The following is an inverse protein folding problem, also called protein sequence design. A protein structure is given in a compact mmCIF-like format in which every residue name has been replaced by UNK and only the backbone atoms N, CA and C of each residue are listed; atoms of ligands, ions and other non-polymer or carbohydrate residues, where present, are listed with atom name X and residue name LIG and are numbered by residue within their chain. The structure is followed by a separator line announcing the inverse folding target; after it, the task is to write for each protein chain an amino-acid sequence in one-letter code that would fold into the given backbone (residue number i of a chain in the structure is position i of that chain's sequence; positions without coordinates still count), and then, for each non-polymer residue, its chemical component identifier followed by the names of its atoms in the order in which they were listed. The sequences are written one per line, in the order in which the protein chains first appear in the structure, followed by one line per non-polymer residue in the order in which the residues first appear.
data_IF_286002786552
#
_entry.id   IF_286002786552
#
_cell.length_a   1.000
_cell.length_b   1.000
_cell.length_c   1.000
_cell.angle_alpha   90.00
_cell.angle_beta   90.00
_cell.angle_gamma   90.00
#
_symmetry.space_group_name_H-M   'P 1'
#
loop_
_entity.id
_entity.type
_entity.pdbx_description
1 polymer ?
#
# COMPACT_ATOMS: atom_id res chain seq x y z
N UNK A 1 4.09 -15.33 -2.45
CA UNK A 1 3.97 -13.71 -2.33
C UNK A 1 3.81 -13.12 -0.80
N UNK A 2 4.43 -12.78 -0.75
CA UNK A 2 4.26 -11.57 0.93
C UNK A 2 3.64 -10.31 0.76
N UNK A 3 2.70 -9.93 1.99
CA UNK A 3 1.69 -8.36 1.48
C UNK A 3 2.36 -7.63 2.63
N UNK A 4 2.37 -6.79 2.30
CA UNK A 4 2.77 -5.40 3.48
C UNK A 4 1.33 -4.58 4.02
N UNK A 5 0.31 -4.54 4.52
CA UNK A 5 -0.50 -3.34 4.58
C UNK A 5 0.07 -1.73 5.15
N UNK A 6 -0.22 -1.57 4.60
CA UNK A 6 -0.14 0.46 5.25
C UNK A 6 -0.94 0.88 6.02
N UNK A 7 -1.14 1.03 7.01
CA UNK A 7 -2.21 1.50 8.01
C UNK A 7 -1.88 2.77 8.81
N UNK A 8 -2.82 3.62 9.01
CA UNK A 8 -3.12 4.74 9.93
C UNK A 8 -4.40 5.44 9.82
N UNK A 9 -5.19 5.55 10.85
CA UNK A 9 -6.28 6.16 11.05
C UNK A 9 -5.92 7.85 10.75
N UNK A 10 -5.19 8.80 11.10
CA UNK A 10 -4.92 9.67 10.29
C UNK A 10 -4.44 10.19 8.99
N UNK A 11 -5.53 10.79 8.33
CA UNK A 11 -5.28 11.50 7.07
C UNK A 11 -3.46 12.58 7.00
N UNK A 12 -3.24 11.75 6.20
CA UNK A 12 -1.73 13.21 5.28
C UNK A 12 -0.77 12.37 5.94
N UNK A 13 -0.60 11.71 6.73
CA UNK A 13 0.49 10.69 7.27
C UNK A 13 1.88 10.48 6.28
N UNK A 14 1.48 10.13 5.08
CA UNK A 14 2.10 9.83 3.50
C UNK A 14 1.54 7.71 3.67
N UNK A 15 0.46 7.46 3.66
CA UNK A 15 0.01 6.43 3.25
C UNK A 15 0.65 5.76 2.06
N UNK A 16 -0.47 6.34 1.13
CA UNK A 16 -0.25 6.35 -0.29
C UNK A 16 1.60 6.72 -1.23
N UNK A 17 2.08 7.75 -0.08
CA UNK A 17 2.98 7.99 -0.72
C UNK A 17 4.62 6.80 -0.34
N UNK A 18 3.94 6.01 1.21
CA UNK A 18 4.57 5.22 1.28
C UNK A 18 4.88 3.69 0.24
N UNK A 19 3.34 3.29 -0.21
CA UNK A 19 3.02 2.25 -0.59
C UNK A 19 3.56 2.26 -2.01
N UNK A 20 3.13 3.31 -2.86
CA UNK A 20 3.93 3.69 -4.07
C UNK A 20 5.27 3.57 -4.32
N UNK A 21 5.66 4.43 -3.08
CA UNK A 21 7.70 4.43 -2.91
C UNK A 21 7.94 2.92 -2.47
N UNK A 22 7.71 2.10 -1.98
CA UNK A 22 7.85 1.24 -1.74
C UNK A 22 7.84 0.00 -3.14
N UNK A 23 6.75 0.27 -3.59
CA UNK A 23 5.97 -0.86 -4.52
C UNK A 23 7.01 -0.47 -5.75
N UNK A 24 7.55 0.54 -5.92
CA UNK A 24 8.24 1.24 -6.90
C UNK A 24 9.84 0.49 -6.96
N UNK A 25 10.21 0.82 -5.71
CA UNK A 25 11.54 -0.06 -5.23
C UNK A 25 11.22 -1.59 -5.32
N UNK A 26 10.89 -2.35 -4.90
CA UNK A 26 10.29 -3.75 -5.13
C UNK A 26 9.98 -3.88 -6.67
N UNK A 27 9.38 -3.19 -7.54
CA UNK A 27 9.36 -3.53 -9.08
C UNK A 27 11.02 -3.20 -9.59
N UNK A 28 11.79 -2.43 -9.08
CA UNK A 28 12.75 -2.37 -9.46
C UNK A 28 14.23 -3.49 -8.87
N UNK A 29 13.65 -3.63 -8.06
CA UNK A 29 14.39 -5.08 -7.60
C UNK A 29 14.08 -6.45 -8.08
N UNK A 30 13.12 -6.10 -8.95
CA UNK A 30 12.80 -7.00 -9.90
C UNK A 30 12.00 -7.97 -9.42
N UNK A 31 11.04 -7.59 -8.30
CA UNK A 31 9.82 -7.91 -8.14
C UNK A 31 8.63 -8.10 -8.66
N UNK A 32 7.53 -9.26 -8.49
CA UNK A 32 6.23 -9.10 -9.73
C UNK A 32 5.65 -8.20 -8.13
N UNK A 33 5.26 -7.04 -8.49
CA UNK A 33 4.41 -5.94 -7.58
C UNK A 33 3.49 -5.59 -7.59
N UNK A 34 2.25 -6.09 -6.91
CA UNK A 34 0.96 -5.35 -6.87
C UNK A 34 0.80 -3.75 -5.54
N UNK A 35 -0.08 -2.82 -5.90
CA UNK A 35 -0.50 -2.29 -4.78
C UNK A 35 -1.96 -1.96 -5.35
N UNK A 36 -2.77 -2.37 -3.83
CA UNK A 36 -4.20 -2.89 -3.65
C UNK A 36 -4.53 -1.28 -2.76
N UNK A 37 -4.79 -0.40 -3.60
CA UNK A 37 -5.74 0.85 -3.28
C UNK A 37 -6.81 0.48 -2.92
N UNK A 38 -7.43 0.31 -1.32
CA UNK A 38 -8.40 0.70 -0.60
C UNK A 38 -9.26 2.26 -0.17
N UNK A 39 -8.81 2.76 -0.41
CA UNK A 39 -8.94 4.50 -0.31
C UNK A 39 -9.76 4.25 -1.75
N UNK A 40 -11.21 4.81 -1.15
CA UNK A 40 -12.48 5.86 -2.48
C UNK A 40 -11.89 6.54 -3.12
N UNK A 41 -11.04 7.65 -2.51
CA UNK A 41 -10.13 8.58 -3.34
C UNK A 41 -9.18 8.34 -4.90
N UNK A 42 -9.00 6.43 -4.49
CA UNK A 42 -8.09 6.16 -5.23
C UNK A 42 -6.73 6.78 -5.93
N UNK A 43 -6.67 7.30 -5.01
CA UNK A 43 -5.02 8.22 -5.25
C UNK A 43 -3.99 7.31 -5.54
N UNK A 44 -3.15 6.22 -5.59
CA UNK A 44 -2.51 5.21 -5.91
C UNK A 44 -3.52 4.66 -7.14
N UNK A 45 -4.76 4.62 -7.32
CA UNK A 45 -4.88 3.80 -8.53
C UNK A 45 -4.65 4.55 -9.59
N UNK A 46 -5.26 6.01 -9.25
CA UNK A 46 -5.01 6.94 -10.58
C UNK A 46 -3.87 7.46 -10.84
N UNK A 47 -2.90 7.40 -9.82
CA UNK A 47 -1.21 7.22 -10.01
C UNK A 47 -0.64 6.14 -10.63
N UNK A 48 -1.04 5.16 -10.85
CA UNK A 48 -0.92 3.67 -11.69
C UNK A 48 -1.65 3.85 -13.14
N UNK A 49 -2.61 4.61 -13.09
CA UNK A 49 -3.38 4.64 -14.62
C UNK A 49 -2.99 5.40 -15.30
N UNK A 50 -2.29 6.65 -14.58
CA UNK A 50 -1.40 7.47 -15.56
C UNK A 50 0.11 7.37 -16.01
N UNK A 51 0.44 5.91 -15.84
CA UNK A 51 1.66 5.34 -16.06
C UNK A 51 1.48 4.13 -16.99
N UNK A 52 2.51 4.63 -17.90
CA UNK A 52 2.38 3.47 -18.98
C UNK A 52 4.21 2.85 -18.99
N UNK A 53 3.93 1.89 -18.28
CA UNK A 53 5.52 1.06 -17.96
C UNK A 53 5.85 0.27 -17.19
N UNK A 54 7.00 0.80 -16.87
CA UNK A 54 7.81 -1.04 -15.48
C UNK A 54 7.24 -0.34 -14.17
N UNK A 55 6.15 -0.13 -13.40
CA UNK A 55 5.81 0.75 -12.76
C UNK A 55 5.23 -0.90 -11.86
N UNK A 56 4.81 -0.87 -10.26
CA UNK A 56 3.80 -1.78 -9.59
C UNK A 56 2.57 -2.58 -10.71
N UNK A 57 1.57 -2.66 -10.44
CA UNK A 57 0.55 -3.28 -10.70
C UNK A 57 -0.48 -2.73 -9.79
N UNK A 58 -0.75 -1.61 -10.17
CA UNK A 58 -1.88 -0.75 -9.28
C UNK A 58 -3.04 -0.99 -9.31
N UNK A 59 -4.29 -1.32 -8.78
CA UNK A 59 -5.84 -1.90 -8.51
C UNK A 59 -6.65 -1.15 -7.52
N UNK A 60 -7.29 -0.41 -7.73
CA UNK A 60 -8.36 0.06 -6.33
C UNK A 60 -9.28 -0.56 -6.46
N UNK A 61 -9.91 -0.92 -5.34
CA UNK A 61 -10.61 -2.33 -5.14
C UNK A 61 -11.63 -1.67 -3.47
N UNK A 62 -12.61 -2.64 -2.80
CA UNK A 62 -13.02 -2.49 -2.18
C UNK A 62 -12.68 -3.51 -0.90
N UNK A 63 -12.93 -3.00 0.19
CA UNK A 63 -11.88 -4.07 1.09
C UNK A 63 -12.50 -5.76 1.32
N UNK A 64 -13.78 -5.71 1.05
CA UNK A 64 -14.43 -6.59 1.07
C UNK A 64 -13.80 -7.53 -0.28
N UNK A 65 -12.92 -7.08 -1.18
CA UNK A 65 -12.62 -8.07 -2.14
C UNK A 65 -11.18 -8.48 -1.84
N UNK A 66 -10.45 -7.69 -0.96
CA UNK A 66 -9.28 -7.76 -0.58
C UNK A 66 -8.46 -9.05 -0.80
N UNK A 67 -9.35 -9.78 -0.20
CA UNK A 67 -9.05 -11.62 -0.28
C UNK A 67 -9.11 -12.28 -1.55
N UNK A 68 -9.89 -12.03 -2.05
CA UNK A 68 -10.26 -12.59 -3.68
C UNK A 68 -8.75 -12.06 -4.63
N UNK A 69 -8.49 -10.54 -4.85
CA UNK A 69 -7.90 -10.03 -5.15
C UNK A 69 -6.27 -10.73 -4.74
N UNK A 70 -5.48 -10.66 -3.77
CA UNK A 70 -4.42 -11.55 -3.20
C UNK A 70 -4.52 -12.84 -3.35
N UNK A 71 -5.24 -13.63 -2.89
CA UNK A 71 -5.18 -14.78 -4.08
C UNK A 71 -5.09 -14.73 -5.82
N UNK A 72 -5.81 -13.94 -6.32
CA UNK A 72 -5.37 -13.69 -7.99
C UNK A 72 -4.24 -13.07 -7.94
N UNK A 73 -3.48 -12.37 -7.43
CA UNK A 73 -2.02 -11.59 -7.15
C UNK A 73 -1.34 -12.94 -7.09
N UNK A 74 -1.23 -13.64 -5.72
CA UNK A 74 -0.64 -15.13 -5.90
C UNK A 74 -0.67 -15.98 -7.21
N UNK A 75 -1.70 -16.36 -7.38
CA UNK A 75 -2.13 -17.49 -8.72
C UNK A 75 -1.26 -16.64 -9.82
N UNK A 76 -0.76 -15.89 -10.17
CA UNK A 76 -0.33 -14.97 -10.98
C UNK A 76 1.03 -14.55 -10.75
N UNK A 77 1.73 -15.34 -9.77
CA UNK A 77 3.01 -15.25 -9.61
C UNK A 77 3.56 -13.65 -8.96
N UNK A 78 3.04 -12.92 -8.41
CA UNK A 78 3.22 -11.92 -7.58
C UNK A 78 3.92 -11.91 -6.28
N UNK A 79 5.11 -11.53 -6.29
CA UNK A 79 6.05 -11.70 -5.02
C UNK A 79 5.48 -11.03 -4.08
N UNK A 80 5.18 -9.88 -4.26
CA UNK A 80 5.04 -8.47 -2.84
C UNK A 80 3.54 -8.17 -3.62
N UNK A 81 2.80 -7.80 -2.34
CA UNK A 81 1.54 -6.96 -2.42
C UNK A 81 1.44 -6.03 -1.22
N UNK A 82 0.90 -4.67 -1.88
CA UNK A 82 1.34 -3.52 -1.14
C UNK A 82 -0.28 -3.35 -0.60
N UNK A 83 -0.93 -3.05 -0.01
CA UNK A 83 -2.10 -2.74 0.66
C UNK A 83 -1.83 -1.62 1.21
N UNK A 84 -2.85 -0.26 0.54
CA UNK A 84 -3.00 1.26 0.52
C UNK A 84 -4.19 1.37 1.76
N UNK A 85 -4.18 1.88 2.60
CA UNK A 85 -5.65 2.02 3.35
C UNK A 85 -6.12 3.32 3.57
N UNK A 86 -7.10 3.58 3.64
CA UNK A 86 -7.78 4.72 3.66
C UNK A 86 -7.76 5.22 4.99
N UNK A 87 -7.63 6.98 5.15
CA UNK A 87 -7.76 7.75 6.39
C UNK A 87 -9.16 7.22 7.45
N UNK A 88 -9.02 7.45 8.57
CA UNK A 88 -10.21 6.94 9.47
C UNK A 88 -11.27 6.40 9.16
N UNK A 89 -11.43 4.93 8.55
CA UNK A 89 -11.85 4.09 8.11
C UNK A 89 -11.67 2.29 8.93
N UNK A 90 -11.76 2.31 10.05
CA UNK A 90 -11.49 0.94 10.69
C UNK A 90 -11.73 -0.27 10.28
N UNK A 91 -12.69 -0.70 9.29
CA UNK A 91 -13.12 -2.06 8.78
C UNK A 91 -11.20 -2.05 7.88
N UNK A 92 -11.58 -1.32 6.71
CA UNK A 92 -10.43 -1.41 5.78
C UNK A 92 -9.07 -1.91 5.82
N UNK A 93 -8.86 -0.96 7.56
CA UNK A 93 -7.53 -1.17 8.45
C UNK A 93 -7.72 -2.55 8.82
N UNK A 94 -8.88 -2.83 9.22
CA UNK A 94 -8.41 -3.94 10.09
C UNK A 94 -8.49 -5.12 8.94
N UNK A 95 -9.21 -5.24 8.01
CA UNK A 95 -9.16 -6.21 7.37
C UNK A 95 -7.48 -6.48 6.66
N UNK A 96 -6.73 -5.38 6.64
CA UNK A 96 -5.38 -4.96 5.90
C UNK A 96 -4.69 -5.48 6.48
N UNK A 97 -4.89 -5.70 8.21
CA UNK A 97 -3.99 -5.81 9.04
C UNK A 97 -3.99 -7.02 9.20
N UNK A 98 -5.04 -7.86 9.21
CA UNK A 98 -5.50 -9.05 9.65
C UNK A 98 -4.95 -9.90 8.30
N UNK A 99 -5.18 -9.42 7.39
CA UNK A 99 -4.18 -10.92 6.18
C UNK A 99 -3.41 -10.47 5.99
N UNK A 100 -2.40 -9.32 5.97
CA UNK A 100 -0.91 -8.86 5.93
C UNK A 100 0.25 -9.77 6.88
N UNK A 101 1.31 -9.88 6.12
CA UNK A 101 2.74 -10.80 6.74
C UNK A 101 2.70 -9.37 7.60
N UNK A 102 2.85 -8.26 7.49
CA UNK A 102 3.57 -7.46 7.80
C UNK A 102 2.39 -5.47 7.78
N UNK A 103 2.84 -5.09 8.58
CA UNK A 103 1.83 -3.68 8.63
C UNK A 103 2.79 -3.06 9.29
N UNK A 104 2.84 -1.84 8.11
CA UNK A 104 3.85 -0.29 8.83
C UNK A 104 2.78 0.62 8.61
N UNK A 105 3.21 1.22 10.02
CA UNK A 105 1.97 2.44 10.46
C UNK A 105 2.96 3.91 9.82
N UNK A 106 2.77 4.87 9.03
CA UNK A 106 3.37 5.74 9.12
C UNK A 106 2.61 6.97 9.62
N UNK A 107 3.61 7.73 10.12
CA UNK A 107 3.41 8.54 11.53
C UNK A 107 4.17 10.07 11.17
N UNK A 108 3.88 11.09 11.38
CA UNK A 108 4.41 12.40 11.12
C UNK A 108 5.31 12.36 12.83
N UNK A 109 6.04 13.33 12.87
CA UNK A 109 6.79 13.81 14.44
C UNK A 109 5.98 14.77 14.92
N UNK A 110 5.07 14.14 16.12
CA UNK A 110 4.56 15.45 16.25
C UNK A 110 3.35 14.58 18.09
N UNK A 111 2.85 15.54 18.74
CA UNK A 111 2.42 15.36 19.86
C UNK A 111 0.56 14.83 19.37
N UNK A 112 -0.02 15.06 18.94
CA UNK A 112 -1.59 15.22 18.21
C UNK A 112 -1.28 13.47 17.33
N UNK A 113 -0.22 13.83 16.67
CA UNK A 113 0.18 12.45 15.65
C UNK A 113 0.73 11.09 16.64
N UNK A 114 0.98 10.98 17.61
CA UNK A 114 1.23 10.04 18.37
C UNK A 114 0.30 9.68 19.23
N UNK A 115 -0.63 10.57 19.83
CA UNK A 115 -2.01 10.36 19.93
C UNK A 115 -2.71 9.30 18.91
N UNK A 116 -3.10 9.54 17.79
CA UNK A 116 -3.49 9.01 16.35
C UNK A 116 -3.20 7.23 16.64
N UNK A 117 -2.03 7.51 16.41
CA UNK A 117 -1.36 5.79 15.74
C UNK A 117 -1.39 5.07 17.13
N UNK A 118 -1.59 5.12 18.74
CA UNK A 118 -2.19 4.48 19.57
C UNK A 118 -2.98 3.46 19.03
N UNK A 119 -4.19 3.61 18.73
CA UNK A 119 -5.32 3.05 18.40
C UNK A 119 -4.93 2.14 17.05
N UNK A 120 -3.81 2.68 15.87
CA UNK A 120 -4.03 1.68 14.76
C UNK A 120 -2.76 0.73 15.54
N UNK A 121 -1.66 0.84 16.86
CA UNK A 121 -0.83 -0.20 17.13
C UNK A 121 -1.30 -0.73 18.17
N UNK A 122 -2.35 -0.39 18.88
CA UNK A 122 -3.50 -1.34 19.73
C UNK A 122 -3.72 -2.17 18.98
N UNK A 123 -4.31 -2.04 17.95
CA UNK A 123 -5.28 -3.62 16.80
C UNK A 123 -4.38 -4.14 16.42
N UNK A 124 -2.91 -3.31 15.89
CA UNK A 124 -2.08 -4.58 15.09
C UNK A 124 -1.54 -5.70 16.28
N UNK A 125 -1.06 -4.76 17.64
CA UNK A 125 -0.76 -5.72 18.62
C UNK A 125 -2.06 -6.95 19.27
N UNK A 126 -3.25 -6.43 19.40
CA UNK A 126 -4.61 -7.26 19.48
C UNK A 126 -5.10 -8.61 17.88
N UNK A 127 -4.11 -7.99 16.94
CA UNK A 127 -4.43 -8.97 16.04
C UNK A 127 -3.18 -9.90 16.14
N UNK A 128 -2.11 -10.15 16.99
CA UNK A 128 -0.78 -10.58 16.55
C UNK A 128 -0.01 -10.11 15.24
N UNK A 129 -0.16 -9.69 14.80
CA UNK A 129 0.52 -9.27 13.66
C UNK A 129 1.97 -8.36 13.70
N UNK A 130 2.92 -9.10 13.26
CA UNK A 130 4.15 -7.96 12.91
C UNK A 130 4.36 -6.32 12.48
N UNK A 131 4.45 -5.65 13.15
CA UNK A 131 5.09 -4.80 12.38
C UNK A 131 5.48 -3.26 12.99
N UNK A 132 5.29 -1.90 12.39
CA UNK A 132 6.29 -1.20 12.63
C UNK A 132 6.19 0.24 12.25
N UNK A 133 6.22 1.50 13.36
CA UNK A 133 6.05 2.06 13.09
C UNK A 133 6.99 3.18 12.04
N UNK A 134 6.65 3.87 10.87
CA UNK A 134 7.75 4.71 10.42
C UNK A 134 7.96 6.41 10.35
N UNK A 135 8.72 6.30 11.21
CA UNK A 135 8.32 8.37 11.13
C UNK A 135 8.76 9.14 9.88
N UNK A 136 7.51 9.47 9.54
CA UNK A 136 7.53 10.33 7.79
C UNK A 136 7.60 11.74 8.21
N UNK A 137 7.80 12.16 7.27
CA UNK A 137 7.94 13.98 7.03
C UNK A 137 8.34 14.77 8.01
N UNK A 138 9.86 13.99 8.60
CA UNK A 138 10.31 14.88 9.42
C UNK A 138 11.06 16.52 8.99
N UNK A 139 10.67 17.46 9.28
CA UNK A 139 10.97 18.52 8.94
C UNK A 139 12.88 18.60 9.54
N UNK A 140 13.27 19.02 8.38
CA UNK A 140 15.00 19.45 8.16
C UNK A 140 15.49 19.96 9.08
N UNK A 141 14.92 20.79 10.06
CA UNK A 141 15.27 22.10 10.65
C UNK A 141 14.10 21.52 12.46
N UNK A 142 13.69 20.61 12.24
CA UNK A 142 13.35 19.79 13.25
C UNK A 142 13.68 18.42 14.21
N UNK A 143 14.74 18.11 13.25
CA UNK A 143 15.30 16.70 13.33
C UNK A 143 15.27 15.79 14.56
N UNK A 144 14.92 16.97 16.04
CA UNK A 144 14.83 16.39 17.97
C UNK A 144 13.16 15.54 17.61
N UNK A 145 12.55 16.12 16.74
CA UNK A 145 10.99 15.59 16.77
C UNK A 145 10.84 14.06 16.73
N UNK A 146 11.88 13.60 15.89
CA UNK A 146 11.96 12.08 15.70
C UNK A 146 12.73 11.51 16.39
N UNK A 147 13.25 12.32 17.48
CA UNK A 147 14.01 11.55 18.37
C UNK A 147 13.11 11.30 19.61
N UNK A 148 12.26 12.49 20.21
CA UNK A 148 11.38 12.90 20.86
C UNK A 148 9.98 11.27 20.42
N UNK A 149 9.94 11.10 19.16
CA UNK A 149 8.80 10.46 18.76
C UNK A 149 9.37 8.93 18.96
N UNK A 150 10.75 8.91 18.71
CA UNK A 150 11.35 7.28 18.72
C UNK A 150 11.20 7.27 20.42
N UNK A 151 11.71 8.11 21.12
CA UNK A 151 11.94 7.63 22.51
C UNK A 151 10.26 7.46 23.29
N UNK A 152 9.39 7.82 22.56
CA UNK A 152 8.13 7.48 23.28
C UNK A 152 7.32 6.04 22.87
N UNK A 153 7.77 5.90 21.43
CA UNK A 153 7.68 5.08 20.98
C UNK A 153 8.11 3.42 21.67
N UNK A 154 9.85 3.49 22.11
CA UNK A 154 10.56 2.68 22.56
C UNK A 154 9.86 2.73 23.76
N UNK A 155 8.87 3.35 24.84
CA UNK A 155 8.95 3.65 26.31
C UNK A 155 7.40 2.53 25.76
N UNK A 156 6.98 2.53 24.74
CA UNK A 156 5.54 1.69 24.33
C UNK A 156 6.04 0.05 24.10
N UNK A 157 7.24 0.06 23.70
CA UNK A 157 7.83 -1.31 23.43
C UNK A 157 7.34 -1.76 21.88
N UNK A 158 6.72 -1.08 21.20
CA UNK A 158 6.25 -0.93 19.74
C UNK A 158 7.47 -1.10 18.97
N UNK A 159 7.81 -1.77 17.98
CA UNK A 159 8.67 -1.43 16.79
C UNK A 159 8.65 -0.26 15.88
N UNK A 160 9.94 0.12 15.65
CA UNK A 160 9.69 1.20 14.72
C UNK A 160 10.85 0.90 14.06
N UNK A 161 10.68 1.28 12.31
CA UNK A 161 11.49 1.12 11.11
C UNK A 161 12.61 2.05 11.57
N UNK A 162 13.84 1.40 10.96
CA UNK A 162 15.20 2.04 11.45
C UNK A 162 15.59 3.18 10.54
N UNK A 163 14.45 3.86 10.00
CA UNK A 163 14.79 5.04 8.77
C UNK A 163 13.91 6.19 9.35
N UNK A 164 14.05 7.12 9.12
CA UNK A 164 13.08 8.31 9.03
C UNK A 164 13.17 8.47 7.84
N UNK A 165 12.02 9.07 7.10
CA UNK A 165 11.54 9.83 6.34
C UNK A 165 11.32 11.32 6.10
N UNK A 166 12.35 12.00 5.49
CA UNK A 166 12.67 13.41 6.04
C UNK A 166 11.66 14.03 5.22
N UNK A 167 11.15 15.05 5.55
CA UNK A 167 10.49 16.38 4.31
C UNK A 167 11.16 16.73 2.73
N UNK A 168 10.56 15.95 1.84
CA UNK A 168 11.30 16.20 1.35
C UNK A 168 11.04 16.65 -0.05
N UNK A 169 10.99 17.31 -0.80
CA UNK A 169 10.46 17.91 -2.27
C UNK A 169 9.82 16.90 -3.03
N UNK A 170 11.03 15.82 -3.10
CA UNK A 170 10.62 14.49 -4.21
C UNK A 170 9.67 13.36 -3.23
N UNK A 171 9.28 13.74 -2.37
CA UNK A 171 7.85 12.97 -1.62
C UNK A 171 6.98 13.50 -2.54
N UNK A 172 6.50 14.92 -1.69
CA UNK A 172 5.64 15.84 -2.52
C UNK A 172 5.46 16.19 -3.99
N UNK A 173 6.31 16.06 -4.45
CA UNK A 173 6.55 16.15 -6.13
C UNK A 173 5.95 14.64 -6.54
N UNK A 174 6.30 13.67 -6.04
CA UNK A 174 4.94 12.18 -6.48
C UNK A 174 3.89 12.99 -6.99
N UNK A 175 3.03 13.55 -6.30
CA UNK A 175 1.90 14.11 -6.85
C UNK A 175 1.67 15.10 -8.23
N UNK A 176 3.17 15.66 -8.30
CA UNK A 176 3.15 16.88 -9.60
C UNK A 176 3.40 16.06 -10.97
N UNK A 177 4.57 14.93 -10.63
CA UNK A 177 5.21 14.45 -12.11
C UNK A 177 4.56 12.81 -11.86
N UNK A 178 4.26 12.52 -10.95
CA UNK A 178 4.21 11.09 -11.00
C UNK A 178 5.34 10.23 -10.91
N UNK A 179 6.30 10.68 -11.03
CA UNK A 179 7.78 10.15 -10.61
C UNK A 179 7.91 9.68 -9.33
N UNK A 180 8.39 8.44 -8.89
CA UNK A 180 8.75 7.68 -7.49
C UNK A 180 10.00 8.26 -7.58
N UNK A 181 10.58 8.87 -6.53
CA UNK A 181 12.22 9.58 -5.79
C UNK A 181 13.04 8.91 -7.06
N UNK A 182 13.34 7.15 -6.74
CA UNK A 182 14.23 6.67 -7.55
C UNK A 182 14.36 6.35 -8.90
N UNK A 183 12.99 7.03 -9.66
CA UNK A 183 12.80 6.78 -11.11
C UNK A 183 13.40 9.03 -10.80
N UNK A 184 12.88 9.76 -10.72
CA UNK A 184 13.29 11.31 -10.85
C UNK A 184 15.16 11.32 -10.90
N UNK A 185 15.44 10.97 -9.24
CA UNK A 185 16.49 11.03 -9.27
C UNK A 185 17.15 9.72 -8.17
N UNK A 186 17.99 8.85 -8.75
CA UNK A 186 17.85 7.31 -8.23
C UNK A 186 19.02 7.98 -6.81
N UNK A 187 20.26 8.83 -7.26
CA UNK A 187 21.28 9.35 -5.85
C UNK A 187 21.18 10.36 -5.10
N UNK A 188 19.58 10.51 -5.41
CA UNK A 188 19.23 11.59 -4.12
C UNK A 188 18.72 11.22 -2.63
N UNK A 189 18.99 11.66 -1.17
CA UNK A 189 18.48 11.54 -0.02
C UNK A 189 17.60 10.66 0.08
N UNK A 190 16.44 11.04 -0.97
CA UNK A 190 15.10 10.50 -0.31
C UNK A 190 14.72 8.98 -1.29
N UNK A 191 15.63 8.99 -2.15
CA UNK A 191 16.12 7.65 -2.74
C UNK A 191 16.42 6.54 -2.03
N UNK A 192 17.61 6.93 -1.03
CA UNK A 192 18.29 6.10 -0.35
C UNK A 192 17.12 6.05 1.24
N UNK A 193 16.27 6.96 1.75
CA UNK A 193 15.36 6.53 2.56
C UNK A 193 14.92 5.62 2.33
N UNK A 194 14.15 5.57 0.87
CA UNK A 194 13.23 4.69 0.37
C UNK A 194 13.68 3.47 0.20
N UNK A 195 14.99 3.06 -0.42
CA UNK A 195 16.05 2.10 0.17
C UNK A 195 15.87 1.28 0.93
N UNK A 196 16.22 1.85 2.38
CA UNK A 196 16.95 1.80 3.28
C UNK A 196 15.55 0.92 3.87
N UNK A 197 14.22 1.60 3.80
CA UNK A 197 13.11 1.46 4.27
C UNK A 197 12.73 -0.17 3.37
N UNK A 198 12.74 -0.03 2.16
CA UNK A 198 13.06 -1.19 1.22
C UNK A 198 13.12 -2.38 1.56
N UNK A 199 14.84 -2.45 1.91
CA UNK A 199 15.55 -3.56 2.68
C UNK A 199 15.60 -3.96 3.78
N UNK A 200 15.19 -2.81 4.60
CA UNK A 200 14.66 -3.63 5.99
C UNK A 200 13.11 -4.38 5.84
N UNK A 201 12.45 -3.56 5.40
CA UNK A 201 11.07 -4.40 5.59
C UNK A 201 11.32 -5.96 4.46
N UNK A 202 11.96 -6.00 3.70
CA UNK A 202 12.36 -7.18 2.98
C UNK A 202 13.01 -8.56 4.00
N UNK A 203 14.00 -7.34 5.04
CA UNK A 203 14.39 -8.46 6.21
C UNK A 203 13.04 -9.45 6.59
N UNK A 204 12.53 -8.49 7.30
CA UNK A 204 11.00 -8.33 8.46
C UNK A 204 10.13 -9.43 7.66
N UNK A 205 10.32 -9.59 6.51
CA UNK A 205 8.93 -10.24 5.88
C UNK A 205 9.95 -11.63 5.06
N UNK A 206 10.97 -11.89 4.98
CA UNK A 206 11.68 -12.94 4.80
C UNK A 206 11.80 -13.21 3.36
N UNK A 207 11.81 -11.83 2.27
CA UNK A 207 11.98 -11.54 1.40
C UNK A 207 13.48 -11.43 0.83
N UNK A 208 14.72 -10.86 1.76
CA UNK A 208 16.15 -10.32 1.84
C UNK A 208 16.57 -11.58 0.74
N UNK A 209 16.53 -12.75 1.39
CA UNK A 209 17.23 -13.77 0.57
C UNK A 209 17.30 -13.80 -0.82
N UNK A 210 15.94 -14.00 -1.00
CA UNK A 210 15.24 -14.18 -2.30
C UNK A 210 16.07 -12.70 -3.37
N UNK A 211 16.16 -12.05 -2.72
CA UNK A 211 16.35 -10.74 -3.09
C UNK A 211 18.44 -10.85 -3.56
N UNK A 212 19.04 -11.22 -2.29
CA UNK A 212 20.42 -11.89 -2.40
C UNK A 212 20.79 -12.48 -3.39
N UNK A 213 20.23 -13.47 -3.65
CA UNK A 213 20.36 -14.39 -4.62
C UNK A 213 20.43 -14.30 -5.81
N UNK A 214 20.23 -13.34 -6.30
CA UNK A 214 20.02 -12.44 -7.78
C UNK A 214 19.01 -13.17 -8.44
N UNK A 215 18.08 -13.58 -7.71
CA UNK A 215 17.23 -14.85 -8.35
C UNK A 215 16.13 -14.43 -9.33
N UNK A 216 15.92 -13.90 -10.62
CA UNK A 216 15.63 -14.28 -11.52
C UNK A 216 16.08 -14.55 -12.73
N UNK A 217 16.18 -15.35 -13.63
CA UNK A 217 16.62 -15.21 -14.97
C UNK A 217 15.54 -14.23 -16.00
N UNK A 218 15.82 -12.92 -16.04
CA UNK A 218 15.58 -12.09 -17.04
C UNK A 218 14.32 -10.79 -16.67
N UNK A 219 14.62 -9.93 -16.62
CA UNK A 219 13.93 -8.51 -16.38
C UNK A 219 12.43 -8.56 -18.02
N UNK A 220 12.71 -9.38 -18.28
CA UNK A 220 11.73 -9.55 -19.98
C UNK A 220 10.52 -10.16 -18.68
N UNK A 221 10.64 -11.43 -18.62
CA UNK A 221 9.70 -12.44 -17.62
C UNK A 221 8.81 -11.50 -16.92
N UNK A 222 9.60 -10.66 -15.91
CA UNK A 222 9.10 -10.22 -14.61
C UNK A 222 8.09 -9.05 -15.46
N UNK A 223 8.69 -7.97 -16.44
CA UNK A 223 7.49 -7.52 -17.05
C UNK A 223 6.27 -7.95 -17.88
N UNK A 224 6.22 -9.20 -18.90
CA UNK A 224 5.55 -10.02 -19.09
C UNK A 224 4.31 -10.34 -17.52
N UNK A 225 5.07 -10.85 -16.36
CA UNK A 225 4.05 -11.41 -15.72
C UNK A 225 3.59 -10.52 -15.25
N UNK A 226 4.25 -8.92 -14.84
CA UNK A 226 3.69 -7.52 -14.30
C UNK A 226 2.36 -7.08 -15.32
N UNK A 227 2.56 -7.44 -16.65
CA UNK A 227 1.76 -6.93 -17.27
C UNK A 227 0.28 -7.88 -17.80
N UNK A 228 0.74 -9.18 -17.23
CA UNK A 228 -0.33 -9.91 -17.14
C UNK A 228 -1.04 -10.21 -15.71
N UNK A 229 -0.46 -9.66 -14.67
CA UNK A 229 -0.96 -9.23 -13.65
C UNK A 229 -1.97 -8.15 -13.41
N UNK A 230 -1.41 -7.04 -14.01
CA UNK A 230 -2.24 -5.55 -14.34
C UNK A 230 -3.32 -5.97 -14.98
N UNK A 231 -3.35 -7.23 -16.10
CA UNK A 231 -4.76 -7.10 -16.84
C UNK A 231 -5.68 -7.90 -15.75
N UNK A 232 -5.53 -8.48 -15.66
CA UNK A 232 -6.09 -9.83 -14.31
C UNK A 232 -6.73 -9.37 -13.45
N UNK A 233 -5.49 -8.42 -12.78
CA UNK A 233 -6.08 -7.79 -11.61
C UNK A 233 -7.62 -6.78 -11.82
N UNK A 234 -7.03 -5.63 -12.77
CA UNK A 234 -8.34 -4.30 -12.98
C UNK A 234 -9.36 -5.56 -14.24
N UNK A 235 -9.37 -6.41 -15.01
CA UNK A 235 -10.46 -7.53 -14.90
C UNK A 235 -11.65 -7.83 -13.71
N UNK A 236 -10.84 -8.34 -12.04
CA UNK A 236 -11.23 -8.22 -11.44
C UNK A 236 -11.97 -7.33 -10.71
N UNK A 237 -11.31 -6.12 -10.34
CA UNK A 237 -11.91 -4.78 -9.73
C UNK A 237 -13.36 -4.29 -10.54
N UNK A 238 -12.97 -4.44 -12.01
CA UNK A 238 -14.12 -3.97 -12.91
C UNK A 238 -15.50 -4.86 -13.41
N UNK A 239 -15.65 -6.47 -12.68
CA UNK A 239 -16.54 -7.28 -13.22
C UNK A 239 -17.50 -6.78 -11.79
N UNK A 240 -17.63 -5.66 -11.08
CA UNK A 240 -18.48 -5.45 -9.90
C UNK A 240 -19.17 -4.17 -10.54
N UNK A 241 -18.69 -3.33 -11.39
CA UNK A 241 -19.52 -2.36 -11.70
C UNK A 241 -20.65 -2.66 -12.36
N UNK A 242 -20.84 -4.22 -12.92
CA UNK A 242 -21.52 -4.64 -14.06
C UNK A 242 -22.95 -5.47 -13.13
N UNK A 243 -22.13 -5.99 -12.03
CA UNK A 243 -23.29 -7.17 -11.14
C UNK A 243 -24.11 -6.06 -10.41
N UNK A 244 -23.74 -5.34 -10.13
CA UNK A 244 -24.21 -3.97 -9.28
C UNK A 244 -25.89 -3.45 -10.20
N UNK A 245 -25.38 -3.04 -11.37
CA UNK A 245 -26.05 -2.40 -12.48
C UNK A 245 -27.10 -4.00 -13.19
N UNK A 246 -26.79 -5.06 -12.87
CA UNK A 246 -27.78 -5.96 -13.37
C UNK A 246 -28.15 -6.37 -12.39
N UNK A 247 -28.08 -6.72 -11.17
CA UNK A 247 -29.13 -6.90 -9.60
C UNK A 247 -30.18 -5.73 -10.07
N UNK A 248 -29.76 -4.35 -9.77
CA UNK A 248 -30.52 -3.15 -9.75
C UNK A 248 -31.68 -3.29 -11.50
N UNK A 249 -31.20 -4.08 -11.90
CA UNK A 249 -31.98 -3.95 -13.47
C UNK A 249 -33.02 -4.94 -12.97
N UNK A 250 -32.91 -6.32 -12.67
CA UNK A 250 -33.53 -7.23 -11.99
C UNK A 250 -34.88 -6.76 -11.34
N UNK A 251 -34.63 -6.39 -10.04
CA UNK A 251 -35.24 -5.91 -9.19
C UNK A 251 -36.23 -4.72 -9.72
N UNK A 252 -35.89 -3.85 -10.92
CA UNK A 252 -36.97 -2.98 -11.46
C UNK A 252 -37.75 -3.95 -12.38
N UNK A 253 -37.36 -4.90 -13.33
CA UNK A 253 -38.17 -5.96 -14.19
C UNK A 253 -38.79 -6.71 -13.46
N UNK A 254 -38.85 -6.91 -12.33
CA UNK A 254 -39.82 -8.08 -11.60
C UNK A 254 -40.70 -6.63 -10.73
N UNK A 255 -40.54 -5.60 -9.69
CA UNK A 255 -41.07 -4.72 -9.62
C UNK A 255 -42.27 -4.18 -11.18
N UNK A 256 -42.21 -4.07 -12.47
CA UNK A 256 -42.85 -3.55 -13.24
C UNK A 256 -43.75 -4.86 -13.31
N UNK A 257 -43.10 -6.22 -13.48
CA UNK A 257 -44.36 -6.97 -14.05
C UNK A 257 -44.66 -7.40 -12.97
N UNK A 258 -44.69 -7.51 -11.55
CA UNK A 258 -46.08 -7.29 -10.69
C UNK A 258 -46.96 -6.16 -10.73
N UNK A 259 -46.49 -4.72 -11.09
CA UNK A 259 -47.65 -4.10 -11.42
C UNK A 259 -48.84 -4.30 -12.78
N UNK A 260 -48.02 -4.89 -13.57
CA UNK A 260 -49.23 -5.46 -14.70
C UNK A 260 -50.21 -6.67 -14.43
N UNK A 261 -49.76 -7.23 -13.61
CA UNK A 261 -50.47 -8.45 -13.36
C UNK A 261 -51.69 -8.01 -12.55
N UNK A 262 -52.07 -6.77 -11.78
CA UNK A 262 -52.53 -6.63 -10.86
C UNK A 262 -53.90 -5.16 -11.20
N UNK A 263 -54.00 -5.00 -12.48
CA UNK A 263 -54.73 -4.45 -13.80
C UNK A 263 -55.14 -5.25 -14.50
#
# INVERSE_FOLDING_TARGET
MKTVAVVSQKGGVGKTTAAIQIGFAARQAGLVTAIIDLDPQGTAAKWGGRRDGDGPCVVGAQAARLAVILETARAHGADLAIIDTPPAAEEPALQAAKISDFVLIPTRPGGFDFEAIQTTIDMVEYLGRPGAVLINSVPTNRQHLAATTLERLGRRGFAVAPVVWMERAAFADLGADDKPTQERDADCKASDEVAALFGWLCEQIGLADALRAGARPGQQFSRMSQALLKVQLAALALRNHDGDRAAHMSLGFRQFDRERRSS
#
